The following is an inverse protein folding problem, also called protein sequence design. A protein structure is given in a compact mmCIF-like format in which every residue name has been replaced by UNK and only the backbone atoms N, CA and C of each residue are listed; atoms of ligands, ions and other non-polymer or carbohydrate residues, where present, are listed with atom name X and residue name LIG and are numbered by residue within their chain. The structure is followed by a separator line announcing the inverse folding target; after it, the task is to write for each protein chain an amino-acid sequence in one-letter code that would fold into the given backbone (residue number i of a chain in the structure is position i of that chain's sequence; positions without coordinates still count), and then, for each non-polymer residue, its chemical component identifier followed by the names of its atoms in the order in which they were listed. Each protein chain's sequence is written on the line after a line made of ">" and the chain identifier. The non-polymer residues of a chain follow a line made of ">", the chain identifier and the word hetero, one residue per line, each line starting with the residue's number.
data_IF_012725398262
#
_entry.id   IF_012725398262
#
_cell.length_a   1.000
_cell.length_b   1.000
_cell.length_c   1.000
_cell.angle_alpha   90.00
_cell.angle_beta   90.00
_cell.angle_gamma   90.00
#
_symmetry.space_group_name_H-M   'P 1'
#
loop_
_entity.id
_entity.type
_entity.pdbx_description
1 polymer ?
#
# COMPACT_ATOMS: atom_id res chain seq x y z
N UNK A 1 12.14 -3.67 -9.24
CA UNK A 1 11.17 -3.76 -8.35
C UNK A 1 12.51 -3.68 -7.17
N UNK A 2 12.08 -2.23 -6.25
CA UNK A 2 12.92 -1.79 -5.18
C UNK A 2 12.38 -2.14 -4.14
N UNK A 3 12.84 -2.59 -2.65
CA UNK A 3 12.47 -2.73 -1.57
C UNK A 3 13.28 -2.26 -0.32
N UNK A 4 13.19 -1.84 0.62
CA UNK A 4 13.68 -1.26 1.48
C UNK A 4 12.96 -1.50 2.96
N UNK A 5 13.33 -0.91 4.19
CA UNK A 5 13.34 -1.11 5.54
C UNK A 5 13.59 0.57 5.83
N UNK A 6 12.32 1.48 6.07
CA UNK A 6 12.46 2.58 6.27
C UNK A 6 11.66 2.79 7.76
N UNK A 7 12.06 3.61 8.43
CA UNK A 7 11.15 3.68 10.20
C UNK A 7 10.26 2.29 10.39
N UNK A 8 11.33 0.91 10.84
CA UNK A 8 10.57 -0.21 10.34
C UNK A 8 9.83 -0.69 9.97
N UNK A 9 9.95 -0.27 8.95
CA UNK A 9 8.56 -0.29 7.90
C UNK A 9 9.05 -0.77 7.05
N UNK A 10 8.90 -2.27 5.85
CA UNK A 10 8.35 -3.08 4.67
C UNK A 10 8.01 -1.45 3.71
N UNK A 11 9.03 -1.36 2.77
CA UNK A 11 8.34 -0.44 1.59
C UNK A 11 8.81 -1.43 0.13
N UNK A 12 7.89 -0.71 -0.93
CA UNK A 12 8.07 -1.08 -2.02
C UNK A 12 8.08 -0.28 -2.91
N UNK A 13 8.90 -0.39 -3.95
CA UNK A 13 8.86 1.06 -4.62
C UNK A 13 9.30 0.54 -6.63
N UNK A 14 9.26 1.36 -7.21
CA UNK A 14 9.57 1.01 -8.75
C UNK A 14 11.31 2.17 -8.32
N UNK A 15 12.24 1.41 -9.44
CA UNK A 15 13.78 2.17 -9.59
C UNK A 15 13.54 2.90 -10.36
N UNK A 16 13.51 4.20 -9.98
CA UNK A 16 13.61 5.43 -9.75
C UNK A 16 12.53 6.02 -10.37
N UNK A 17 11.53 5.47 -9.82
CA UNK A 17 10.07 6.36 -9.77
C UNK A 17 9.39 6.44 -7.98
N UNK A 18 9.66 6.30 -7.03
CA UNK A 18 9.77 6.24 -5.83
C UNK A 18 8.73 5.09 -5.45
N UNK A 19 8.37 5.52 -3.86
CA UNK A 19 7.80 4.10 -3.64
C UNK A 19 6.59 4.04 -3.42
N UNK A 20 5.62 3.26 -3.52
CA UNK A 20 4.41 2.75 -3.75
C UNK A 20 3.09 2.46 -3.04
N UNK A 21 3.76 1.55 -2.32
CA UNK A 21 3.11 0.51 -1.06
C UNK A 21 4.32 0.49 -0.02
N UNK A 22 3.55 0.99 1.12
CA UNK A 22 4.50 0.33 2.43
C UNK A 22 3.11 -0.52 3.65
N UNK A 23 4.14 -1.22 4.47
CA UNK A 23 3.59 -2.25 5.11
C UNK A 23 3.85 -1.80 6.88
N UNK A 24 2.87 -2.04 7.75
CA UNK A 24 2.73 -1.63 9.17
C UNK A 24 2.25 -2.51 9.96
N UNK A 25 2.78 -3.53 10.62
CA UNK A 25 2.34 -4.82 11.60
C UNK A 25 1.45 -3.77 12.68
N UNK A 26 1.00 -4.02 13.22
CA UNK A 26 0.08 -3.56 14.13
C UNK A 26 -0.29 -4.91 15.36
N UNK A 27 -0.20 -5.02 16.40
CA UNK A 27 -0.52 -5.88 17.44
C UNK A 27 -1.81 -6.76 16.99
N UNK A 28 -3.21 -6.23 15.85
CA UNK A 28 -4.40 -6.60 15.19
C UNK A 28 -4.73 -6.71 13.96
N UNK A 29 -3.42 -6.17 13.18
CA UNK A 29 -3.46 -6.25 11.73
C UNK A 29 -2.56 -5.74 11.04
N UNK A 30 -2.64 -5.91 9.93
CA UNK A 30 -1.18 -5.68 8.89
C UNK A 30 -2.02 -4.69 8.01
N UNK A 31 -1.48 -3.38 8.08
CA UNK A 31 -1.55 -2.25 7.41
C UNK A 31 -1.02 -2.29 6.13
N UNK A 32 -1.61 -2.10 4.83
CA UNK A 32 -1.20 -2.00 3.89
C UNK A 32 -1.63 -0.47 3.12
N UNK A 33 -0.16 0.66 2.70
CA UNK A 33 -0.74 1.81 3.00
C UNK A 33 -0.47 1.40 1.06
N UNK A 34 -1.14 2.13 0.67
CA UNK A 34 -1.02 2.32 -1.05
C UNK A 34 -1.12 3.88 -0.54
N UNK A 35 0.37 4.96 -1.30
CA UNK A 35 0.45 6.04 -1.51
C UNK A 35 0.03 6.74 -1.97
N UNK A 36 -0.33 6.36 -3.24
CA UNK A 36 -1.46 6.74 -4.55
C UNK A 36 -2.84 6.22 -4.41
N UNK A 37 -2.89 5.50 -3.10
CA UNK A 37 -4.82 5.17 -3.07
C UNK A 37 -5.54 6.02 -3.53
N UNK A 38 -5.78 6.75 -3.42
CA UNK A 38 -6.75 7.58 -3.95
C UNK A 38 -7.21 7.70 -5.40
N UNK A 39 -6.09 7.64 -5.88
CA UNK A 39 -6.14 6.80 -7.78
C UNK A 39 -6.77 5.59 -7.70
N UNK A 40 -6.49 4.10 -7.31
CA UNK A 40 -6.78 2.84 -7.33
C UNK A 40 -8.08 2.76 -7.93
N UNK A 41 -9.08 1.80 -8.24
CA UNK A 41 -10.60 1.44 -8.89
C UNK A 41 -10.23 -0.02 -8.57
N UNK A 42 -10.53 -0.62 -7.62
CA UNK A 42 -12.03 -0.11 -6.64
C UNK A 42 -10.88 0.60 -5.45
N UNK A 43 -11.54 1.73 -5.17
CA UNK A 43 -10.91 2.46 -3.92
C UNK A 43 -10.71 1.93 -2.77
N UNK A 44 -9.34 1.89 -2.11
CA UNK A 44 -9.02 0.78 -0.88
C UNK A 44 -9.81 1.53 0.23
N UNK A 45 -10.52 0.67 1.10
CA UNK A 45 -11.64 1.05 1.78
C UNK A 45 -11.08 1.92 3.02
N UNK A 46 -9.72 1.99 3.59
CA UNK A 46 -9.06 2.32 4.79
C UNK A 46 -8.82 3.68 4.10
N UNK A 47 -9.04 4.97 5.17
CA UNK A 47 -8.41 6.57 4.78
C UNK A 47 -7.36 6.71 5.49
N UNK A 48 -6.43 7.60 4.55
CA UNK A 48 -5.20 8.18 5.90
C UNK A 48 -5.61 9.50 5.94
N UNK A 49 -5.06 9.88 7.15
CA UNK A 49 -4.00 11.42 7.13
C UNK A 49 -3.84 12.43 6.34
N UNK A 50 -3.22 11.14 5.52
CA UNK A 50 -2.50 11.85 4.02
C UNK A 50 -3.50 12.13 3.02
N UNK A 51 -3.67 12.89 2.27
CA UNK A 51 -5.62 12.87 1.35
C UNK A 51 -5.17 11.87 0.32
N UNK A 52 -4.05 11.63 -0.82
CA UNK A 52 -3.71 10.50 -1.62
C UNK A 52 -3.45 9.05 -0.69
N UNK A 53 -3.26 8.93 0.30
CA UNK A 53 -2.74 8.02 0.63
C UNK A 53 -4.68 6.96 1.23
N UNK A 54 -4.43 5.03 0.26
CA UNK A 54 -5.39 4.72 1.13
C UNK A 54 -4.47 3.58 1.80
N UNK A 55 -5.74 2.85 2.65
CA UNK A 55 -5.07 1.47 3.56
C UNK A 55 -6.14 0.75 3.41
N UNK A 56 -5.29 -0.90 3.32
CA UNK A 56 -6.11 -2.12 3.38
C UNK A 56 -5.80 -2.29 4.94
N UNK A 57 -6.76 -2.85 5.80
CA UNK A 57 -6.03 -3.43 7.01
C UNK A 57 -6.62 -4.58 7.08
N UNK A 58 -6.10 -5.74 7.01
CA UNK A 58 -6.38 -7.10 6.93
C UNK A 58 -5.77 -7.56 8.33
N UNK A 59 -6.65 -7.87 9.41
CA UNK A 59 -7.15 -8.87 10.38
C UNK A 59 -7.30 -10.65 10.26
N UNK A 60 -6.69 -11.12 11.44
CA UNK A 60 -6.08 -12.53 11.59
C UNK A 60 -7.53 -13.51 10.40
N UNK A 61 -9.21 -13.09 11.44
CA UNK A 61 -9.81 -13.45 9.90
C UNK A 61 -10.81 -12.97 8.95
N UNK A 62 -10.10 -12.01 8.62
CA UNK A 62 -10.13 -11.48 7.28
C UNK A 62 -10.17 -12.16 5.95
N UNK A 63 -10.96 -12.96 5.45
CA UNK A 63 -10.95 -13.28 4.45
C UNK A 63 -10.16 -11.71 3.14
N UNK A 64 -8.58 -12.15 2.44
CA UNK A 64 -8.45 -11.62 1.75
C UNK A 64 -9.05 -12.01 0.58
N UNK A 65 -10.03 -11.09 -0.62
CA UNK A 65 -9.53 -11.11 -1.90
C UNK A 65 -8.42 -10.75 -2.35
N UNK A 66 -7.62 -12.04 -2.69
CA UNK A 66 -6.24 -11.55 -3.40
C UNK A 66 -6.20 -11.42 -5.04
N UNK A 67 -7.49 -11.36 -5.53
CA UNK A 67 -7.56 -10.76 -6.76
C UNK A 67 -7.43 -9.60 -6.69
N UNK A 68 -8.73 -9.02 -5.78
CA UNK A 68 -8.50 -7.40 -5.93
C UNK A 68 -7.27 -6.89 -5.02
N UNK A 69 -6.46 -7.44 -4.18
CA UNK A 69 -5.30 -6.96 -4.02
C UNK A 69 -4.06 -6.95 -4.98
N UNK A 70 -3.61 -7.96 -5.55
CA UNK A 70 -3.10 -8.15 -6.74
C UNK A 70 -3.35 -6.78 -8.03
N UNK A 71 -4.74 -6.53 -7.65
CA UNK A 71 -5.06 -5.89 -9.02
C UNK A 71 -4.90 -4.59 -8.45
N UNK A 72 -4.98 -3.98 -7.07
CA UNK A 72 -4.31 -2.65 -6.68
C UNK A 72 -2.64 -2.66 -6.68
N UNK A 73 -2.07 -3.77 -6.60
CA UNK A 73 -0.46 -3.52 -6.22
C UNK A 73 0.11 -3.01 -7.65
N UNK A 74 -0.61 -3.76 -8.60
CA UNK A 74 -0.27 -3.63 -9.83
C UNK A 74 -0.73 -1.85 -10.62
N UNK A 75 -1.73 -1.71 -10.17
CA UNK A 75 -2.48 -0.44 -10.23
C UNK A 75 -1.19 0.92 -9.55
N UNK A 76 -1.21 0.06 -8.25
CA UNK A 76 -0.16 1.04 -7.62
C UNK A 76 1.31 1.15 -7.93
N UNK A 77 2.31 0.72 -8.59
CA UNK A 77 3.27 0.07 -9.30
C UNK A 77 3.31 0.87 -10.57
N UNK A 78 2.05 1.35 -11.44
CA UNK A 78 2.09 1.88 -12.70
C UNK A 78 1.78 3.26 -12.09
N UNK A 79 1.91 3.59 -10.97
CA UNK A 79 1.60 5.21 -10.65
C UNK A 79 2.87 5.85 -10.06
N UNK A 80 3.29 6.99 -10.66
CA UNK A 80 4.55 7.96 -10.13
C UNK A 80 4.21 7.47 -7.98
N UNK A 81 5.20 7.29 -7.85
CA UNK A 81 5.82 6.87 -6.12
C UNK A 81 5.86 8.17 -5.35
N UNK A 82 5.68 8.02 -3.94
CA UNK A 82 6.20 9.06 -3.16
C UNK A 82 7.81 9.24 -3.23
N UNK A 83 8.24 10.31 -2.79
CA UNK A 83 9.82 10.20 -2.60
C UNK A 83 9.64 10.48 -1.15
N UNK A 84 10.42 9.45 -0.21
CA UNK A 84 10.41 9.28 0.95
C UNK A 84 11.91 9.03 0.75
#
# INVERSE_FOLDING_TARGET
>A
MHKAVKWNSPLYGVEGQGWFLGIHCYAKYVKVAFFRGAKLRPLPPGPSKSQDTRNLDIREDDALDEAQFMAWVKQASELPGERM
#
